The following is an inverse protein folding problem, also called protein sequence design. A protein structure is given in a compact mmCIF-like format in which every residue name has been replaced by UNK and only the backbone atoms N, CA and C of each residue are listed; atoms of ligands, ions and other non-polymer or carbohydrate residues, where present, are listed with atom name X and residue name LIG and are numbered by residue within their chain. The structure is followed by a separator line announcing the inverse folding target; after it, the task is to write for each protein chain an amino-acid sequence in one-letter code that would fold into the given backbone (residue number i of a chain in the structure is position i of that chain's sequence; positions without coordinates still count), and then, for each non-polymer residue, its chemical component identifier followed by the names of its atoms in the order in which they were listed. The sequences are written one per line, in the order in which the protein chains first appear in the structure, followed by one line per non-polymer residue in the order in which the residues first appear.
data_IF_853256941007
#
_entry.id   IF_853256941007
#
_cell.length_a   1.000
_cell.length_b   1.000
_cell.length_c   1.000
_cell.angle_alpha   90.00
_cell.angle_beta   90.00
_cell.angle_gamma   90.00
#
_symmetry.space_group_name_H-M   'P 1'
#
loop_
_entity.id
_entity.type
_entity.pdbx_description
1 polymer ?
#
# COMPACT_ATOMS: atom_id res chain seq x y z
N UNK A 1 -23.92 -12.67 -3.68
CA UNK A 1 -22.71 -12.81 -2.50
C UNK A 1 -23.72 -11.45 -1.75
N UNK A 2 -23.54 -11.72 -0.27
CA UNK A 2 -24.28 -10.69 0.59
C UNK A 2 -23.80 -9.33 0.15
N UNK A 3 -24.69 -8.27 0.06
CA UNK A 3 -24.15 -7.02 0.09
C UNK A 3 -23.75 -6.58 1.61
N UNK A 4 -22.39 -6.04 1.84
CA UNK A 4 -21.41 -5.45 2.60
C UNK A 4 -20.78 -4.19 2.31
N UNK A 5 -21.23 -3.24 3.39
CA UNK A 5 -20.97 -2.14 3.26
C UNK A 5 -20.67 -1.83 4.32
N UNK A 6 -19.19 -0.70 4.30
CA UNK A 6 -18.60 -0.37 5.57
C UNK A 6 -18.59 1.35 5.77
N UNK A 7 -19.11 1.78 6.93
CA UNK A 7 -18.76 3.27 7.24
C UNK A 7 -17.60 3.40 8.39
N UNK A 8 -16.89 4.16 8.24
CA UNK A 8 -15.78 5.40 9.20
C UNK A 8 -16.07 6.39 9.20
N UNK A 9 -16.63 7.15 9.80
CA UNK A 9 -16.06 8.76 10.19
C UNK A 9 -15.22 8.45 11.59
N UNK A 10 -14.47 9.73 11.47
CA UNK A 10 -13.52 10.22 12.49
C UNK A 10 -13.77 11.84 12.83
N UNK A 11 -13.64 11.80 14.22
CA UNK A 11 -13.78 13.15 14.63
C UNK A 11 -11.95 13.95 14.96
N UNK A 12 -11.64 14.90 14.70
CA UNK A 12 -10.49 14.69 14.99
C UNK A 12 -10.03 16.36 15.22
N UNK A 13 -10.72 17.47 14.96
CA UNK A 13 -10.55 18.73 15.48
C UNK A 13 -11.59 19.02 17.48
N UNK A 14 -12.53 17.82 17.01
CA UNK A 14 -13.26 18.62 18.24
C UNK A 14 -13.85 16.86 18.65
N UNK A 15 -14.22 16.87 20.08
CA UNK A 15 -14.91 15.89 20.19
C UNK A 15 -16.62 16.00 19.73
N UNK A 16 -16.89 14.80 19.67
CA UNK A 16 -18.53 14.98 19.61
C UNK A 16 -19.08 14.95 20.95
N UNK A 17 -20.11 15.82 20.71
CA UNK A 17 -21.17 16.43 22.27
C UNK A 17 -21.87 15.10 22.38
N UNK A 18 -22.47 15.07 23.52
CA UNK A 18 -23.60 13.96 23.92
C UNK A 18 -24.44 14.56 23.05
N UNK A 19 -25.25 15.43 22.84
CA UNK A 19 -26.41 15.74 22.19
C UNK A 19 -26.21 15.51 21.06
N UNK A 20 -24.87 15.86 19.67
CA UNK A 20 -24.23 14.84 18.86
C UNK A 20 -24.28 13.57 18.33
N UNK A 21 -23.81 12.42 19.53
CA UNK A 21 -24.04 11.40 19.71
C UNK A 21 -25.09 11.02 19.73
N UNK A 22 -25.87 11.48 20.24
CA UNK A 22 -27.72 11.19 20.59
C UNK A 22 -28.29 11.67 18.81
N UNK A 23 -27.80 12.52 18.43
CA UNK A 23 -28.63 12.59 16.87
C UNK A 23 -27.98 11.33 15.80
N UNK A 24 -26.41 10.98 16.27
CA UNK A 24 -26.05 10.14 14.86
C UNK A 24 -26.41 8.89 15.56
N UNK A 25 -26.88 8.76 16.79
CA UNK A 25 -27.87 7.41 17.17
C UNK A 25 -28.91 7.20 16.87
N UNK A 26 -30.15 8.25 16.62
CA UNK A 26 -31.34 8.38 15.33
C UNK A 26 -30.86 8.01 14.33
N UNK A 27 -29.90 8.55 13.74
CA UNK A 27 -29.69 7.78 11.95
C UNK A 27 -29.11 6.54 12.00
N UNK A 28 -28.18 6.21 12.51
CA UNK A 28 -28.15 4.32 13.00
C UNK A 28 -27.81 4.09 14.43
N UNK A 29 -28.66 3.73 14.70
CA UNK A 29 -28.88 2.26 15.92
C UNK A 29 -27.80 1.40 16.19
N UNK A 30 -27.26 0.95 15.49
CA UNK A 30 -25.96 -0.06 15.07
C UNK A 30 -24.96 0.41 14.87
N UNK A 31 -24.95 1.59 14.89
CA UNK A 31 -23.75 2.15 14.70
C UNK A 31 -22.60 1.99 16.46
N UNK A 32 -21.21 1.88 16.46
CA UNK A 32 -20.82 1.83 17.21
C UNK A 32 -20.54 3.68 17.29
N UNK A 33 -20.64 4.55 18.31
CA UNK A 33 -20.78 5.94 18.16
C UNK A 33 -19.66 5.71 19.60
N UNK A 34 -18.91 6.87 19.23
CA UNK A 34 -17.97 7.05 20.33
C UNK A 34 -17.40 8.76 20.27
N UNK A 35 -17.09 9.54 21.07
CA UNK A 35 -16.72 11.13 20.98
C UNK A 35 -15.86 11.11 19.86
N UNK A 36 -15.13 10.08 19.34
CA UNK A 36 -14.53 10.83 18.11
C UNK A 36 -14.54 10.03 16.59
N UNK A 37 -15.53 8.99 16.94
CA UNK A 37 -15.90 7.95 15.67
C UNK A 37 -17.27 7.45 15.62
N UNK A 38 -17.88 7.69 14.59
CA UNK A 38 -18.79 6.54 14.37
C UNK A 38 -18.68 5.59 12.91
N UNK A 39 -18.58 4.13 13.56
CA UNK A 39 -18.26 2.62 12.87
C UNK A 39 -19.99 2.37 12.44
N UNK A 40 -19.55 1.66 10.92
CA UNK A 40 -21.21 0.83 10.73
C UNK A 40 -21.21 -0.28 10.16
N UNK A 41 -21.36 -1.07 9.95
CA UNK A 41 -21.48 -1.82 8.66
C UNK A 41 -22.91 -2.53 8.57
N UNK A 42 -23.13 -2.43 7.35
CA UNK A 42 -23.83 -3.11 6.98
C UNK A 42 -24.21 -4.13 5.84
N UNK A 43 -24.81 -5.36 5.99
CA UNK A 43 -24.90 -6.54 5.39
C UNK A 43 -26.29 -6.51 4.03
N UNK A 44 -27.17 -5.58 5.01
CA UNK A 44 -28.05 -5.47 3.90
C UNK A 44 -28.73 -3.91 4.10
N UNK A 45 -29.28 -2.98 2.84
CA UNK A 45 -29.44 -1.82 3.10
C UNK A 45 -28.17 -1.08 3.50
N UNK A 46 -28.56 0.83 3.41
CA UNK A 46 -27.44 1.92 3.84
C UNK A 46 -27.69 2.78 4.67
N UNK A 47 -26.55 3.57 4.88
CA UNK A 47 -26.88 4.57 5.78
C UNK A 47 -27.92 5.70 5.54
N UNK A 48 -28.55 5.89 6.32
CA UNK A 48 -29.68 6.85 5.94
C UNK A 48 -29.26 8.07 5.99
N UNK A 49 -28.51 8.49 5.99
CA UNK A 49 -27.25 10.31 5.73
C UNK A 49 -26.71 10.11 4.41
N UNK A 50 -26.81 11.53 4.17
CA UNK A 50 -25.55 11.82 3.31
C UNK A 50 -24.39 11.79 3.59
N UNK A 51 -22.88 10.82 3.75
CA UNK A 51 -21.99 11.22 4.30
C UNK A 51 -21.20 12.77 4.28
N UNK A 52 -21.74 13.71 3.22
CA UNK A 52 -21.10 15.15 3.15
C UNK A 52 -21.69 15.54 4.56
N UNK A 53 -22.96 15.77 4.41
CA UNK A 53 -23.51 15.97 5.45
C UNK A 53 -22.99 15.87 7.09
N UNK A 54 -22.38 15.02 6.85
CA UNK A 54 -22.22 14.45 8.52
C UNK A 54 -20.67 14.50 8.11
N UNK A 55 -19.92 14.56 7.67
CA UNK A 55 -18.69 15.68 7.16
C UNK A 55 -18.53 16.70 7.35
N UNK A 56 -19.81 17.78 6.94
CA UNK A 56 -19.91 18.87 7.33
C UNK A 56 -20.02 19.50 8.93
N UNK A 57 -21.30 18.28 9.02
CA UNK A 57 -21.56 19.19 10.72
C UNK A 57 -20.50 18.52 11.89
N UNK A 58 -19.81 16.90 11.83
CA UNK A 58 -19.31 16.30 12.62
C UNK A 58 -17.86 15.57 12.59
N UNK A 59 -17.26 15.77 11.41
CA UNK A 59 -16.68 14.51 11.16
C UNK A 59 -15.31 15.10 10.11
N UNK A 60 -13.58 14.51 10.29
CA UNK A 60 -12.75 15.67 9.67
C UNK A 60 -12.40 14.32 8.77
N UNK A 61 -12.61 13.44 9.21
CA UNK A 61 -12.24 12.23 7.71
C UNK A 61 -13.19 11.22 8.43
N UNK A 62 -13.33 10.44 6.28
CA UNK A 62 -14.07 9.46 6.54
C UNK A 62 -13.62 8.87 5.58
N UNK A 63 -14.34 6.97 5.49
CA UNK A 63 -13.56 5.80 4.61
C UNK A 63 -15.17 5.19 4.60
N UNK A 64 -15.55 5.05 3.44
CA UNK A 64 -16.09 4.57 3.04
C UNK A 64 -15.62 3.05 2.21
N UNK A 65 -16.45 1.97 2.07
CA UNK A 65 -15.83 0.51 1.38
C UNK A 65 -17.29 -0.38 1.05
N UNK A 66 -17.39 -0.81 -0.11
CA UNK A 66 -18.26 -1.95 -0.39
C UNK A 66 -17.51 -3.00 -1.22
N UNK A 67 -18.19 -4.49 -0.80
CA UNK A 67 -17.80 -5.58 -1.34
C UNK A 67 -17.93 -5.69 -3.13
N UNK A 68 -18.55 -4.83 -3.31
CA UNK A 68 -18.64 -4.53 -4.77
C UNK A 68 -17.81 -3.47 -5.48
N UNK A 69 -16.76 -3.06 -5.11
CA UNK A 69 -15.31 -2.32 -5.22
C UNK A 69 -15.95 -1.07 -5.47
N UNK A 70 -16.47 -0.13 -4.32
CA UNK A 70 -16.55 1.16 -4.37
C UNK A 70 -16.21 1.21 -3.04
N UNK A 71 -14.54 2.42 -3.13
CA UNK A 71 -13.88 2.53 -1.93
C UNK A 71 -14.09 4.68 -2.25
N UNK A 72 -14.24 5.04 -1.03
CA UNK A 72 -14.24 6.48 -0.87
C UNK A 72 -13.40 7.01 0.17
N UNK A 73 -13.06 7.85 0.22
CA UNK A 73 -11.86 8.88 1.22
C UNK A 73 -12.39 10.16 1.14
N UNK A 74 -12.79 10.56 2.53
CA UNK A 74 -12.76 11.96 2.17
C UNK A 74 -12.23 12.56 3.41
N UNK A 75 -12.00 14.21 3.24
CA UNK A 75 -11.04 15.16 4.01
C UNK A 75 -11.72 16.06 4.39
N UNK A 76 -12.18 16.80 5.62
CA UNK A 76 -12.91 18.32 5.63
C UNK A 76 -11.70 19.03 6.26
N UNK A 77 -11.40 19.74 5.00
CA UNK A 77 -9.88 20.90 5.57
C UNK A 77 -10.16 21.98 6.10
N UNK A 78 -9.63 23.30 6.99
CA UNK A 78 -10.04 24.24 6.70
C UNK A 78 -9.89 25.22 5.89
N UNK A 79 -10.86 25.96 5.10
CA UNK A 79 -10.67 27.03 4.36
C UNK A 79 -9.43 28.06 4.08
N UNK A 80 -8.53 28.44 4.73
CA UNK A 80 -7.58 28.90 5.07
C UNK A 80 -6.19 27.85 4.33
N UNK A 81 -6.48 27.13 4.49
CA UNK A 81 -5.16 25.97 4.26
C UNK A 81 -4.99 26.28 2.69
N UNK A 82 -5.87 26.08 1.75
CA UNK A 82 -5.17 26.46 0.39
C UNK A 82 -6.48 27.54 -0.37
N UNK A 83 -5.73 28.03 -1.52
CA UNK A 83 -6.29 28.99 -2.61
C UNK A 83 -6.68 27.71 -3.28
N UNK A 84 -8.24 28.29 -4.21
CA UNK A 84 -9.01 27.22 -4.77
C UNK A 84 -8.48 27.36 -5.88
N UNK A 85 -7.03 28.35 -6.57
CA UNK A 85 -7.07 27.95 -7.46
C UNK A 85 -6.05 26.78 -7.66
N UNK A 86 -4.97 26.56 -6.79
CA UNK A 86 -4.09 25.59 -6.72
C UNK A 86 -5.21 23.88 -6.10
N UNK A 87 -6.46 24.28 -5.45
CA UNK A 87 -6.92 22.89 -5.43
C UNK A 87 -7.25 22.30 -6.36
N UNK A 88 -8.07 23.32 -7.16
CA UNK A 88 -9.05 23.16 -8.74
C UNK A 88 -8.16 22.04 -9.44
N UNK A 89 -7.31 22.62 -9.61
CA UNK A 89 -6.30 22.16 -10.58
C UNK A 89 -5.73 20.83 -10.53
N UNK A 90 -6.11 20.32 -9.26
CA UNK A 90 -6.12 18.75 -9.42
C UNK A 90 -7.39 18.11 -9.46
N UNK A 91 -8.36 18.78 -9.06
CA UNK A 91 -9.77 17.78 -9.57
C UNK A 91 -9.86 17.43 -10.51
N UNK A 92 -10.43 16.55 -10.00
CA UNK A 92 -10.65 15.48 -12.11
C UNK A 92 -11.47 14.28 -11.46
N UNK A 93 -13.01 14.74 -11.68
CA UNK A 93 -14.30 13.62 -11.51
C UNK A 93 -14.35 13.10 -12.12
N UNK A 94 -14.39 11.68 -11.77
CA UNK A 94 -15.68 11.48 -10.51
C UNK A 94 -14.40 10.79 -9.71
N UNK A 95 -13.11 11.03 -9.98
CA UNK A 95 -12.37 10.03 -9.00
C UNK A 95 -11.57 11.22 -8.04
N UNK A 96 -11.66 12.43 -8.25
CA UNK A 96 -11.03 13.15 -6.85
C UNK A 96 -11.99 14.47 -7.45
N UNK A 97 -12.91 14.77 -6.31
CA UNK A 97 -13.25 15.78 -6.71
C UNK A 97 -13.28 16.79 -5.04
N UNK A 98 -13.28 18.13 -5.32
CA UNK A 98 -12.88 19.19 -4.07
C UNK A 98 -14.15 20.06 -4.19
N UNK A 99 -14.83 19.97 -3.37
CA UNK A 99 -16.13 20.53 -2.73
C UNK A 99 -15.54 22.13 -1.63
N UNK A 100 -16.03 23.30 -2.19
CA UNK A 100 -15.85 24.92 -1.70
C UNK A 100 -16.89 24.73 -0.39
N UNK A 101 -17.29 24.63 0.36
CA UNK A 101 -17.88 24.79 1.29
C UNK A 101 -17.74 26.34 2.19
N UNK A 102 -18.91 26.19 3.35
CA UNK A 102 -18.38 27.86 3.75
C UNK A 102 -17.43 28.46 4.46
N UNK A 103 -17.06 27.15 5.15
CA UNK A 103 -15.82 27.20 6.35
C UNK A 103 -14.78 26.47 6.09
N UNK A 104 -14.96 25.34 5.08
CA UNK A 104 -13.99 24.26 4.61
C UNK A 104 -13.90 23.90 3.40
N UNK A 105 -12.96 23.07 2.96
CA UNK A 105 -12.91 22.34 1.88
C UNK A 105 -13.36 20.49 2.04
N UNK A 106 -14.11 20.07 1.28
CA UNK A 106 -14.14 18.85 1.59
C UNK A 106 -13.66 17.85 0.20
N UNK A 107 -12.66 17.42 0.45
CA UNK A 107 -12.10 16.89 -0.58
C UNK A 107 -12.38 15.43 -0.58
N UNK A 108 -12.38 14.44 -1.90
CA UNK A 108 -12.94 13.25 -2.20
C UNK A 108 -12.44 12.66 -2.95
N UNK A 109 -11.59 11.42 -2.11
CA UNK A 109 -11.07 10.62 -3.28
C UNK A 109 -12.12 9.47 -3.26
N UNK A 110 -12.13 8.81 -5.13
CA UNK A 110 -13.27 7.83 -5.01
C UNK A 110 -11.95 6.76 -5.82
N UNK A 111 -12.43 5.38 -5.92
CA UNK A 111 -11.66 4.71 -6.71
C UNK A 111 -12.51 4.54 -7.59
N UNK A 112 -13.87 5.25 -8.34
CA UNK A 112 -14.71 5.07 -8.94
C UNK A 112 -15.39 3.46 -8.71
N UNK A 113 -16.52 3.37 -10.14
CA UNK A 113 -17.12 1.80 -10.04
C UNK A 113 -15.82 0.59 -10.73
N UNK A 114 -15.17 0.50 -9.78
CA UNK A 114 -14.49 -0.95 -10.04
C UNK A 114 -15.61 -2.07 -9.39
N UNK A 115 -14.97 -3.20 -10.59
CA UNK A 115 -15.52 -4.11 -10.14
C UNK A 115 -15.34 -4.75 -8.76
N UNK A 116 -15.81 -6.77 -8.49
CA UNK A 116 -15.46 -7.10 -7.29
C UNK A 116 -13.94 -7.13 -7.07
N UNK A 117 -13.50 -6.83 -5.60
CA UNK A 117 -11.63 -6.40 -5.74
C UNK A 117 -11.41 -6.54 -4.03
N UNK A 118 -10.87 -7.65 -4.57
CA UNK A 118 -10.29 -8.32 -2.93
C UNK A 118 -9.81 -7.44 -2.03
N UNK A 119 -9.15 -6.45 -2.56
CA UNK A 119 -8.51 -5.75 -1.61
C UNK A 119 -9.60 -5.16 -0.40
N UNK A 120 -10.81 -5.19 -0.76
CA UNK A 120 -12.15 -5.08 0.21
C UNK A 120 -13.08 -5.88 0.62
N UNK A 121 -12.63 -7.33 0.01
CA UNK A 121 -13.31 -8.17 0.84
C UNK A 121 -13.16 -8.69 2.13
N UNK A 122 -11.67 -8.52 2.44
CA UNK A 122 -11.70 -8.74 3.98
C UNK A 122 -12.13 -7.47 5.00
N UNK A 123 -12.55 -7.84 6.09
CA UNK A 123 -13.54 -6.97 7.11
C UNK A 123 -12.54 -5.71 7.66
N UNK A 124 -11.61 -5.38 6.69
CA UNK A 124 -10.31 -4.82 7.18
C UNK A 124 -10.55 -2.66 7.14
N UNK A 125 -11.88 -2.30 6.81
CA UNK A 125 -12.41 -0.78 7.17
C UNK A 125 -11.47 -0.10 8.15
N UNK A 126 -11.25 -1.19 9.46
CA UNK A 126 -10.43 -0.09 10.42
C UNK A 126 -9.09 -0.01 9.60
N UNK A 127 -8.80 -1.15 9.18
CA UNK A 127 -7.26 -0.50 8.86
C UNK A 127 -6.72 0.71 7.62
N UNK A 128 -7.53 1.05 6.61
CA UNK A 128 -8.05 1.63 5.83
C UNK A 128 -8.16 3.58 6.60
N UNK A 129 -8.60 3.67 7.39
CA UNK A 129 -8.94 4.54 8.11
C UNK A 129 -7.91 4.62 9.08
N UNK A 130 -6.85 4.33 9.65
CA UNK A 130 -5.64 4.14 10.38
C UNK A 130 -4.25 4.47 9.98
N UNK A 131 -5.00 4.25 8.41
CA UNK A 131 -3.71 4.33 7.02
C UNK A 131 -3.45 5.89 6.76
N UNK A 132 -4.82 5.83 6.22
CA UNK A 132 -5.40 6.98 5.93
C UNK A 132 -5.59 8.59 6.62
N UNK A 133 -6.34 8.38 7.71
CA UNK A 133 -6.33 9.23 8.64
C UNK A 133 -4.89 10.51 8.72
N UNK A 134 -3.46 9.99 8.55
CA UNK A 134 -2.50 11.05 9.11
C UNK A 134 -2.08 12.23 7.45
N UNK A 135 -2.99 11.48 6.37
CA UNK A 135 -2.50 12.13 5.48
C UNK A 135 -3.50 13.62 5.01
N UNK A 136 -4.45 13.82 6.52
CA UNK A 136 -4.91 15.20 6.98
C UNK A 136 -3.85 16.20 7.09
N UNK A 137 -3.22 15.67 7.70
CA UNK A 137 -2.37 16.58 8.73
C UNK A 137 -1.28 17.00 7.86
N UNK A 138 -0.41 15.87 6.69
CA UNK A 138 0.22 16.30 5.81
C UNK A 138 -0.11 17.09 4.75
N UNK A 139 -1.63 17.47 4.37
CA UNK A 139 -2.38 18.85 3.66
C UNK A 139 -2.01 19.57 4.75
N UNK A 140 -2.73 19.78 5.91
CA UNK A 140 -2.42 20.92 6.48
C UNK A 140 -0.70 21.44 6.50
N UNK A 141 -0.01 20.72 6.74
CA UNK A 141 1.72 21.02 6.46
C UNK A 141 1.87 21.57 4.86
N UNK A 142 1.23 21.14 4.13
CA UNK A 142 1.05 21.79 2.69
C UNK A 142 1.80 20.61 2.44
N UNK A 143 1.88 19.56 2.30
CA UNK A 143 2.00 18.01 1.53
C UNK A 143 1.57 17.81 0.54
N UNK A 144 1.35 18.56 -1.09
CA UNK A 144 -0.04 18.22 -1.94
C UNK A 144 0.71 17.11 -2.94
N UNK A 145 1.24 15.88 -2.45
CA UNK A 145 1.51 14.66 -3.00
C UNK A 145 0.35 13.66 -2.56
N UNK A 146 -0.69 13.99 -1.56
CA UNK A 146 -2.08 13.07 -1.89
C UNK A 146 -3.02 13.58 -2.78
N UNK A 147 -2.88 14.98 -3.24
CA UNK A 147 -3.99 15.90 -4.53
C UNK A 147 -3.41 15.05 -5.58
N UNK A 148 -1.53 15.18 -5.82
CA UNK A 148 -1.33 14.11 -7.37
C UNK A 148 -1.70 13.28 -7.01
N UNK A 149 -1.74 12.18 -6.57
CA UNK A 149 -2.07 10.65 -5.99
C UNK A 149 -3.53 11.22 -6.49
N UNK A 150 -4.33 11.55 -6.39
CA UNK A 150 -6.00 11.16 -6.26
C UNK A 150 -5.83 11.87 -7.68
N UNK A 151 -5.44 12.82 -8.42
CA UNK A 151 -5.24 13.34 -10.13
C UNK A 151 -4.29 11.70 -10.88
N UNK A 152 -3.70 11.44 -10.22
CA UNK A 152 -3.23 9.69 -10.75
C UNK A 152 -3.96 8.79 -10.92
N UNK A 153 -5.17 9.33 -10.35
CA UNK A 153 -6.23 7.90 -10.52
C UNK A 153 -6.92 8.52 -11.91
N UNK A 154 -7.35 9.59 -12.05
CA UNK A 154 -7.62 9.82 -13.73
C UNK A 154 -7.15 9.47 -14.58
N UNK A 155 -5.67 9.72 -14.60
CA UNK A 155 -4.59 9.48 -15.60
C UNK A 155 -4.55 7.86 -15.48
N UNK A 156 -4.86 6.82 -14.64
CA UNK A 156 -4.57 5.70 -14.50
C UNK A 156 -5.99 4.52 -15.51
N UNK A 157 -6.61 5.24 -15.19
CA UNK A 157 -8.33 4.99 -16.34
C UNK A 157 -8.27 5.72 -17.25
N UNK A 158 -7.23 6.45 -17.94
CA UNK A 158 -7.16 7.22 -19.25
C UNK A 158 -8.32 7.98 -19.34
N UNK A 159 -8.89 8.30 -18.54
CA UNK A 159 -9.99 9.36 -18.19
C UNK A 159 -10.03 10.81 -17.62
N UNK A 160 -8.58 11.40 -18.55
CA UNK A 160 -8.30 13.05 -17.94
C UNK A 160 -8.28 13.75 -19.20
N UNK A 161 -9.24 14.71 -19.90
CA UNK A 161 -8.64 16.13 -20.38
C UNK A 161 -7.78 16.86 -20.72
N UNK A 162 -7.14 16.66 -19.58
CA UNK A 162 -6.22 17.78 -19.16
C UNK A 162 -4.49 16.96 -20.22
N UNK A 163 -3.99 17.83 -20.60
CA UNK A 163 -2.80 16.54 -21.64
C UNK A 163 -1.41 17.25 -20.57
N UNK A 164 -1.52 17.31 -20.03
CA UNK A 164 -0.16 18.06 -18.62
C UNK A 164 -0.95 18.10 -17.31
N UNK A 165 0.50 17.14 -16.21
CA UNK A 165 -0.20 17.45 -14.97
C UNK A 165 -0.59 18.98 -14.50
N UNK A 166 -1.08 19.04 -12.80
CA UNK A 166 -1.16 20.19 -12.53
C UNK A 166 -0.15 21.15 -12.16
N UNK A 167 0.82 20.58 -11.07
CA UNK A 167 1.75 20.89 -10.96
C UNK A 167 3.39 20.42 -10.86
N UNK A 168 4.33 20.88 -10.83
CA UNK A 168 5.70 20.11 -10.78
C UNK A 168 6.10 19.55 -9.54
N UNK A 169 5.35 18.58 -8.93
CA UNK A 169 6.21 18.33 -7.22
C UNK A 169 7.01 17.68 -7.18
N UNK A 170 7.78 18.20 -5.70
CA UNK A 170 8.88 17.28 -5.66
C UNK A 170 8.54 16.27 -4.48
N UNK A 171 9.61 15.51 -4.52
CA UNK A 171 9.60 14.05 -3.49
C UNK A 171 8.20 12.55 -3.92
N UNK A 172 7.78 13.07 -4.95
CA UNK A 172 7.05 12.04 -5.61
C UNK A 172 7.74 10.73 -5.46
N UNK A 173 9.48 10.91 -5.26
CA UNK A 173 9.74 9.22 -5.41
C UNK A 173 10.06 9.05 -3.86
N UNK A 174 9.89 9.60 -2.67
CA UNK A 174 9.65 9.16 -1.62
C UNK A 174 8.45 9.15 -0.41
N UNK A 175 7.31 8.64 -1.12
CA UNK A 175 5.95 8.71 -0.43
C UNK A 175 6.04 8.43 1.10
N UNK A 176 5.08 9.31 1.66
CA UNK A 176 4.97 8.91 2.85
C UNK A 176 3.93 7.44 2.76
N UNK A 177 4.17 6.85 4.76
CA UNK A 177 3.15 5.34 4.68
C UNK A 177 1.68 5.92 4.14
N UNK A 178 1.23 7.31 4.99
CA UNK A 178 -0.37 7.17 4.49
C UNK A 178 -0.28 7.92 3.13
N UNK A 179 0.64 7.91 2.21
CA UNK A 179 0.57 8.43 0.53
C UNK A 179 0.20 7.24 -0.12
N UNK A 180 1.31 6.18 0.32
CA UNK A 180 1.74 4.67 -0.22
C UNK A 180 -0.08 4.52 0.00
N UNK A 181 -0.45 4.21 1.17
CA UNK A 181 -1.52 3.71 1.24
C UNK A 181 -2.50 3.95 0.81
N UNK A 182 -2.79 5.83 0.17
CA UNK A 182 -4.13 6.22 -0.41
C UNK A 182 -3.59 5.84 -1.81
N UNK A 183 -2.27 5.85 -2.53
CA UNK A 183 -2.28 5.06 -4.08
C UNK A 183 -2.92 3.54 -4.20
N UNK A 184 -2.88 3.05 -3.14
CA UNK A 184 -2.92 1.35 -2.59
C UNK A 184 -4.77 1.34 -2.73
N UNK A 185 -5.30 1.99 -2.12
CA UNK A 185 -6.61 2.92 -2.55
C UNK A 185 -7.09 2.40 -3.25
N UNK A 186 -6.61 3.22 -4.00
CA UNK A 186 -6.90 3.93 -5.21
C UNK A 186 -6.71 3.51 -6.41
N UNK A 187 -5.52 2.12 -6.45
CA UNK A 187 -5.72 1.08 -7.18
C UNK A 187 -4.36 2.23 -8.23
N UNK A 188 -3.54 2.76 -7.84
CA UNK A 188 -2.55 3.64 -8.50
C UNK A 188 -1.70 2.27 -8.97
N UNK A 189 -1.45 2.62 -10.42
CA UNK A 189 -0.30 1.59 -11.27
C UNK A 189 1.25 2.18 -10.66
N UNK A 190 1.53 1.08 -9.84
CA UNK A 190 3.16 1.09 -8.73
C UNK A 190 4.06 1.53 -9.94
N UNK A 191 4.13 1.30 -11.41
CA UNK A 191 5.21 1.31 -11.78
C UNK A 191 4.98 3.17 -12.62
N UNK A 192 3.56 3.42 -12.87
CA UNK A 192 3.76 5.15 -12.88
C UNK A 192 4.03 6.01 -11.60
N UNK A 193 3.68 5.04 -10.33
CA UNK A 193 3.70 5.95 -9.10
C UNK A 193 5.97 6.32 -9.38
N UNK A 194 6.38 4.51 -9.61
CA UNK A 194 7.92 4.67 -9.64
C UNK A 194 8.47 5.73 -11.16
N UNK A 195 7.63 5.38 -11.90
CA UNK A 195 8.52 6.09 -13.18
C UNK A 195 8.47 8.03 -12.69
N UNK A 196 7.36 8.15 -12.67
CA UNK A 196 6.55 9.46 -12.18
C UNK A 196 8.04 10.02 -10.46
N UNK A 197 8.23 8.96 -9.60
CA UNK A 197 9.17 9.62 -8.82
C UNK A 197 10.68 9.22 -8.87
N UNK A 198 11.15 8.62 -10.10
CA UNK A 198 12.54 8.75 -10.28
C UNK A 198 12.88 9.79 -10.75
N UNK A 199 12.14 10.65 -12.03
CA UNK A 199 12.28 11.88 -12.58
C UNK A 199 12.88 13.15 -11.02
N UNK A 200 11.74 12.87 -9.95
CA UNK A 200 11.69 13.88 -8.99
C UNK A 200 13.10 14.15 -8.09
N UNK A 201 13.18 12.28 -7.79
CA UNK A 201 14.38 12.20 -6.98
C UNK A 201 15.70 12.53 -7.15
N UNK A 202 15.85 13.23 -8.72
CA UNK A 202 17.10 13.81 -9.22
C UNK A 202 17.96 14.93 -8.41
N UNK A 203 17.28 15.63 -8.19
CA UNK A 203 17.03 17.06 -8.01
C UNK A 203 16.54 18.01 -6.60
N UNK A 204 16.03 16.90 -5.87
CA UNK A 204 15.71 17.62 -4.20
C UNK A 204 16.64 17.62 -3.01
N UNK A 205 17.41 16.75 -2.64
CA UNK A 205 17.76 16.76 -1.68
C UNK A 205 18.59 17.91 -1.02
N UNK A 206 19.67 18.02 -1.60
CA UNK A 206 20.99 19.02 -1.60
C UNK A 206 20.51 20.38 -1.77
N UNK A 207 19.63 20.50 -2.81
CA UNK A 207 19.27 21.75 -3.53
C UNK A 207 18.20 22.44 -2.37
N UNK A 208 17.57 21.60 -1.93
CA UNK A 208 16.28 22.00 -0.89
C UNK A 208 16.65 22.34 0.31
N UNK A 209 17.63 21.45 0.94
CA UNK A 209 18.40 22.06 2.66
C UNK A 209 19.39 23.24 1.75
N UNK A 210 19.89 24.03 0.69
CA UNK A 210 21.07 25.17 0.78
C UNK A 210 19.86 26.14 0.90
N UNK A 211 18.42 25.89 -0.34
CA UNK A 211 17.26 26.48 -0.16
C UNK A 211 16.83 26.83 0.93
N UNK A 212 16.13 26.23 1.97
CA UNK A 212 15.57 26.20 3.07
C UNK A 212 16.98 27.40 3.72
N UNK A 213 18.46 27.18 4.39
CA UNK A 213 19.06 27.80 5.20
C UNK A 213 18.94 29.08 4.34
N UNK A 214 18.80 29.17 3.10
CA UNK A 214 18.94 30.62 2.25
C UNK A 214 17.75 31.52 2.28
N UNK A 215 16.80 30.31 2.84
CA UNK A 215 15.08 31.48 3.44
C UNK A 215 15.39 32.00 4.75
N UNK A 216 15.81 30.92 5.65
CA UNK A 216 15.88 31.04 7.10
C UNK A 216 16.71 32.27 7.62
N UNK A 217 17.72 32.40 6.79
CA UNK A 217 18.57 33.54 6.70
C UNK A 217 18.04 34.94 6.21
N UNK A 218 16.61 34.94 5.70
CA UNK A 218 16.21 35.93 5.47
C UNK A 218 14.87 36.25 6.24
N UNK A 219 14.93 35.51 7.11
CA UNK A 219 13.10 35.85 7.99
C UNK A 219 13.66 36.68 8.88
N UNK A 220 12.76 37.49 9.46
CA UNK A 220 13.11 38.60 10.41
C UNK A 220 13.02 38.15 11.68
N UNK A 221 14.36 38.10 12.37
CA UNK A 221 14.48 37.90 13.94
C UNK A 221 13.20 37.54 14.87
N UNK A 222 12.15 38.42 14.72
CA UNK A 222 11.17 38.58 15.57
C UNK A 222 10.06 38.08 14.90
N UNK A 223 9.70 37.22 13.86
CA UNK A 223 9.04 36.38 13.15
C UNK A 223 9.40 35.02 13.54
N UNK A 224 10.72 35.07 13.62
CA UNK A 224 11.27 33.42 14.33
C UNK A 224 10.85 33.08 15.70
N UNK A 225 11.27 34.50 16.57
CA UNK A 225 10.91 34.72 17.57
C UNK A 225 9.47 34.07 18.23
N UNK A 226 8.56 34.15 16.79
CA UNK A 226 7.32 34.15 17.32
C UNK A 226 6.77 32.84 16.90
N UNK A 227 7.49 32.51 15.87
CA UNK A 227 6.99 30.67 15.90
C UNK A 227 7.75 30.05 17.18
N UNK A 228 9.03 29.96 17.41
CA UNK A 228 9.34 29.71 18.54
C UNK A 228 8.41 29.67 19.84
N UNK A 229 7.49 31.05 20.19
CA UNK A 229 6.89 31.43 21.00
C UNK A 229 5.67 30.75 20.86
N UNK A 230 4.94 30.50 19.78
CA UNK A 230 4.62 29.22 19.58
C UNK A 230 4.13 27.82 19.72
N UNK A 231 5.67 27.55 19.53
CA UNK A 231 5.87 26.08 20.27
C UNK A 231 6.35 25.62 21.58
N UNK A 232 6.40 26.75 22.02
CA UNK A 232 6.70 26.89 23.39
C UNK A 232 5.32 26.47 24.49
N UNK A 233 4.07 27.55 23.81
CA UNK A 233 3.01 27.79 24.05
C UNK A 233 1.93 26.40 23.90
N UNK A 234 2.34 25.13 23.15
CA UNK A 234 1.15 24.61 22.39
C UNK A 234 1.06 24.41 21.30
N UNK A 235 1.20 25.19 20.39
CA UNK A 235 0.74 25.86 19.01
C UNK A 235 1.93 25.40 18.18
N UNK A 236 2.63 24.36 18.76
CA UNK A 236 3.84 24.20 17.60
C UNK A 236 3.31 24.00 16.22
N UNK A 237 2.04 22.80 16.29
CA UNK A 237 1.54 22.33 15.13
C UNK A 237 1.11 23.83 14.47
N UNK A 238 0.47 24.61 14.40
CA UNK A 238 0.18 25.89 14.27
C UNK A 238 1.32 26.28 13.34
N UNK A 239 2.23 26.81 14.35
CA UNK A 239 3.81 27.04 14.06
C UNK A 239 4.20 26.64 12.97
N UNK A 240 4.29 25.24 12.49
CA UNK A 240 5.19 24.20 11.85
C UNK A 240 4.37 24.62 10.40
N UNK A 241 2.98 24.51 10.40
CA UNK A 241 2.10 24.62 9.39
C UNK A 241 2.34 26.03 8.42
N UNK A 242 2.63 26.91 9.45
CA UNK A 242 2.86 28.29 8.97
C UNK A 242 4.13 28.65 8.37
N UNK A 243 5.42 28.11 8.60
CA UNK A 243 6.70 27.72 8.63
C UNK A 243 6.86 27.17 7.30
N UNK A 244 6.36 26.01 7.18
CA UNK A 244 6.05 25.54 5.68
C UNK A 244 5.65 26.17 5.01
N UNK A 245 4.28 26.61 4.71
CA UNK A 245 3.41 27.38 4.00
C UNK A 245 4.54 28.64 3.69
N UNK A 246 5.19 29.72 4.46
CA UNK A 246 5.46 30.58 4.31
C UNK A 246 6.96 29.61 3.02
N UNK A 247 7.84 29.11 2.97
CA UNK A 247 9.21 28.50 2.69
C UNK A 247 7.91 27.82 1.54
N UNK A 248 6.83 27.18 0.88
CA UNK A 248 6.75 26.68 0.01
C UNK A 248 6.00 28.08 -0.97
N UNK A 249 5.41 29.02 -0.88
CA UNK A 249 4.92 30.47 -1.25
C UNK A 249 6.52 30.90 -1.57
N UNK A 250 7.50 31.16 -1.19
CA UNK A 250 8.61 31.80 -1.38
C UNK A 250 9.45 30.78 -2.36
N UNK A 251 9.11 29.53 -2.30
CA UNK A 251 9.83 28.72 -3.49
C UNK A 251 8.99 28.95 -4.86
N UNK A 252 7.84 28.58 -4.63
CA UNK A 252 6.90 28.77 -5.79
C UNK A 252 7.01 30.23 -6.29
N UNK A 253 7.09 30.92 -5.78
CA UNK A 253 7.86 32.61 -6.29
C UNK A 253 9.00 32.37 -7.40
N UNK A 254 10.15 31.93 -6.32
CA UNK A 254 11.32 31.31 -7.17
C UNK A 254 11.40 30.49 -8.49
N UNK A 255 10.27 29.96 -8.27
CA UNK A 255 10.21 28.81 -9.67
C UNK A 255 9.47 29.91 -10.40
N UNK A 256 8.58 30.70 -10.28
CA UNK A 256 7.28 31.09 -11.49
C UNK A 256 8.57 32.59 -11.57
N UNK A 257 9.37 32.80 -11.10
CA UNK A 257 10.33 33.88 -11.51
C UNK A 257 12.07 33.28 -12.42
N UNK A 258 11.64 31.85 -12.39
CA UNK A 258 12.65 31.01 -13.00
C UNK A 258 12.51 30.68 -14.15
N UNK A 259 11.02 30.19 -14.43
CA UNK A 259 10.83 29.62 -15.64
C UNK A 259 11.06 28.08 -15.53
N UNK A 260 11.13 27.65 -14.57
CA UNK A 260 11.82 26.32 -14.63
C UNK A 260 11.12 25.04 -14.28
N UNK A 261 9.90 25.19 -13.98
CA UNK A 261 8.65 24.60 -13.38
C UNK A 261 7.96 24.52 -15.14
N UNK A 262 8.36 23.37 -15.88
CA UNK A 262 7.42 22.54 -16.77
C UNK A 262 7.37 21.59 -16.63
N UNK A 263 5.65 21.91 -16.39
CA UNK A 263 4.61 20.36 -16.01
C UNK A 263 4.76 18.90 -17.13
N UNK A 264 5.09 18.17 -16.64
CA UNK A 264 5.10 16.72 -17.70
C UNK A 264 3.78 16.47 -18.60
N UNK A 265 3.67 16.46 -19.34
CA UNK A 265 2.78 15.70 -20.54
C UNK A 265 2.24 14.52 -19.38
N UNK A 266 0.78 14.03 -20.24
CA UNK A 266 0.37 12.53 -19.51
C UNK A 266 1.14 11.30 -20.18
N UNK A 267 1.15 11.87 -21.70
CA UNK A 267 2.21 10.64 -22.56
C UNK A 267 4.09 10.55 -21.71
N UNK A 268 4.52 11.69 -21.63
CA UNK A 268 5.78 11.52 -20.76
C UNK A 268 5.55 10.72 -19.25
N UNK A 269 4.36 10.70 -18.97
CA UNK A 269 4.38 10.30 -17.37
C UNK A 269 4.01 8.46 -17.81
N UNK A 270 3.54 8.52 -18.74
CA UNK A 270 3.52 6.73 -18.89
C UNK A 270 4.57 6.06 -20.16
N UNK A 271 5.86 7.02 -20.69
CA UNK A 271 6.62 6.40 -20.90
C UNK A 271 7.77 6.11 -19.25
N UNK A 272 7.60 7.27 -18.93
CA UNK A 272 8.10 6.64 -17.76
C UNK A 272 7.92 5.63 -16.41
N UNK A 273 6.40 5.23 -16.69
CA UNK A 273 6.09 4.49 -16.11
C UNK A 273 6.49 2.51 -16.68
N UNK A 274 6.56 2.98 -18.32
CA UNK A 274 7.13 1.65 -19.33
C UNK A 274 7.98 1.49 -18.83
N UNK A 275 9.54 2.55 -18.20
CA UNK A 275 10.91 2.48 -17.86
C UNK A 275 10.82 2.08 -16.72
N UNK A 276 10.28 2.33 -15.97
CA UNK A 276 9.86 1.71 -14.40
C UNK A 276 9.38 0.39 -14.35
N UNK A 277 8.76 -0.06 -15.04
CA UNK A 277 8.29 -1.41 -15.48
C UNK A 277 9.07 -2.64 -15.61
N UNK A 278 10.12 -2.08 -17.15
CA UNK A 278 11.30 -2.91 -17.57
C UNK A 278 11.97 -2.47 -16.50
N UNK A 279 12.53 -1.53 -15.36
CA UNK A 279 13.64 -2.45 -14.30
C UNK A 279 12.73 -2.89 -13.41
N UNK A 280 11.73 -2.85 -12.77
CA UNK A 280 10.91 -3.82 -11.83
C UNK A 280 10.72 -5.16 -12.15
N UNK A 281 10.78 -5.52 -13.64
CA UNK A 281 10.93 -6.50 -14.63
C UNK A 281 11.93 -7.61 -14.28
N UNK A 282 13.20 -6.37 -14.55
CA UNK A 282 14.53 -7.17 -14.94
C UNK A 282 15.12 -7.34 -13.34
N UNK A 283 14.99 -6.25 -11.91
CA UNK A 283 15.40 -6.82 -10.54
C UNK A 283 14.40 -7.99 -10.49
N UNK A 284 12.96 -8.49 -10.50
CA UNK A 284 11.80 -9.67 -10.21
C UNK A 284 12.75 -11.16 -10.46
N UNK A 285 13.38 -11.24 -11.90
CA UNK A 285 14.19 -11.74 -12.71
C UNK A 285 15.16 -11.89 -12.20
N UNK A 286 16.12 -11.04 -11.97
CA UNK A 286 17.32 -11.31 -11.06
C UNK A 286 17.18 -12.40 -9.44
N UNK A 287 16.23 -11.27 -8.91
CA UNK A 287 15.91 -11.96 -7.51
C UNK A 287 15.75 -13.50 -7.97
N UNK A 288 14.40 -14.01 -8.80
CA UNK A 288 14.14 -15.03 -9.19
C UNK A 288 15.67 -16.09 -9.48
N UNK A 289 16.23 -15.67 -10.29
CA UNK A 289 17.71 -16.40 -10.80
C UNK A 289 18.00 -16.48 -9.68
N UNK A 290 18.72 -15.53 -8.53
CA UNK A 290 19.64 -15.82 -6.93
C UNK A 290 18.67 -16.67 -6.33
N UNK A 291 17.04 -16.32 -6.13
CA UNK A 291 16.45 -17.34 -5.63
C UNK A 291 16.79 -19.24 -5.63
N UNK A 292 16.24 -19.09 -6.94
CA UNK A 292 16.60 -20.38 -7.67
C UNK A 292 18.18 -21.12 -7.37
N UNK A 293 18.96 -20.20 -7.70
CA UNK A 293 20.54 -19.94 -7.16
C UNK A 293 20.98 -21.00 -5.64
N UNK A 294 20.21 -20.09 -4.69
CA UNK A 294 20.15 -20.45 -3.77
C UNK A 294 19.75 -22.04 -2.85
N UNK A 295 18.55 -22.22 -3.67
CA UNK A 295 17.85 -23.57 -3.69
C UNK A 295 18.77 -24.55 -3.91
N UNK A 296 19.27 -24.45 -5.31
CA UNK A 296 20.22 -25.06 -6.00
C UNK A 296 21.29 -25.77 -5.07
N UNK A 297 21.85 -24.71 -4.88
CA UNK A 297 23.16 -24.73 -3.67
C UNK A 297 22.56 -25.76 -2.23
N UNK A 298 21.32 -25.14 -1.57
CA UNK A 298 20.63 -25.86 -0.04
C UNK A 298 20.49 -27.15 -0.68
N UNK A 299 19.78 -27.57 -1.77
CA UNK A 299 19.53 -29.04 -2.23
C UNK A 299 21.09 -29.51 -2.67
N UNK A 300 21.95 -29.19 -3.16
CA UNK A 300 23.14 -29.76 -3.35
C UNK A 300 24.01 -29.59 -1.90
N UNK A 301 23.87 -28.79 -1.34
CA UNK A 301 24.45 -28.92 0.56
C UNK A 301 23.47 -30.17 1.16
N UNK A 302 22.14 -29.99 0.99
CA UNK A 302 21.39 -31.21 1.62
C UNK A 302 21.82 -33.09 1.00
N UNK A 303 21.93 -32.81 -0.39
CA UNK A 303 22.02 -34.03 -0.96
C UNK A 303 23.54 -34.84 -0.65
N UNK A 304 24.73 -33.89 -0.40
CA UNK A 304 26.36 -33.91 0.03
C UNK A 304 25.82 -35.18 1.61
N UNK A 305 24.95 -34.20 2.48
CA UNK A 305 24.93 -34.38 3.73
C UNK A 305 24.16 -36.05 3.67
N UNK A 306 23.34 -36.05 3.25
CA UNK A 306 22.47 -36.97 2.92
C UNK A 306 23.36 -38.18 2.45
N UNK A 307 24.33 -38.08 1.64
CA UNK A 307 25.72 -38.83 1.01
C UNK A 307 26.49 -39.65 2.49
N UNK A 308 26.51 -38.58 3.47
CA UNK A 308 27.60 -39.12 4.43
C UNK A 308 27.31 -40.26 5.06
N UNK A 309 25.62 -40.98 5.30
CA UNK A 309 25.16 -41.40 5.69
C UNK A 309 24.06 -42.12 5.56
N UNK A 310 23.88 -42.49 4.25
CA UNK A 310 22.90 -43.15 3.29
C UNK A 310 22.19 -44.32 4.34
N UNK A 311 23.01 -45.21 5.28
CA UNK A 311 22.14 -45.73 5.93
C UNK A 311 20.92 -45.54 7.03
N UNK A 312 21.48 -44.17 7.29
CA UNK A 312 20.68 -43.82 8.09
C UNK A 312 19.33 -43.12 7.85
N UNK A 313 19.77 -42.49 6.50
CA UNK A 313 18.26 -42.20 5.93
C UNK A 313 17.43 -43.04 5.37
N UNK A 314 18.11 -44.33 5.01
CA UNK A 314 16.87 -45.16 5.05
C UNK A 314 15.96 -46.17 6.36
N UNK A 315 16.99 -45.81 7.33
CA UNK A 315 16.36 -46.44 8.71
C UNK A 315 15.26 -45.13 8.84
N UNK A 316 15.42 -44.13 8.80
CA UNK A 316 14.07 -42.93 8.53
C UNK A 316 13.22 -43.46 7.83
N UNK A 317 13.30 -43.40 6.61
CA UNK A 317 12.53 -44.20 5.32
C UNK A 317 11.86 -45.28 5.97
N UNK A 318 12.14 -45.82 6.25
CA UNK A 318 11.46 -47.38 6.84
C UNK A 318 10.80 -47.07 8.37
N UNK A 319 10.99 -46.39 9.05
CA UNK A 319 10.59 -46.00 9.94
C UNK A 319 9.06 -44.97 9.69
N UNK A 320 9.16 -44.01 8.82
CA UNK A 320 8.09 -43.31 8.74
C UNK A 320 6.87 -44.07 7.97
N UNK A 321 7.51 -44.69 6.88
CA UNK A 321 6.57 -45.43 6.15
C UNK A 321 5.87 -46.56 7.31
N UNK A 322 6.43 -46.87 8.08
CA UNK A 322 5.83 -47.74 9.03
C UNK A 322 4.61 -47.05 9.66
N UNK A 323 4.69 -46.20 10.35
CA UNK A 323 3.51 -45.06 10.57
C UNK A 323 2.61 -45.10 9.77
N UNK A 324 2.17 -45.28 8.51
CA UNK A 324 1.04 -45.62 7.89
C UNK A 324 0.06 -44.32 7.76
N UNK A 325 0.06 -43.12 7.68
CA UNK A 325 -0.42 -42.27 7.87
C UNK A 325 -0.09 -41.37 6.29
N UNK A 326 -0.87 -40.48 5.34
CA UNK A 326 -1.02 -39.32 4.39
C UNK A 326 0.78 -38.23 4.42
N UNK A 327 0.77 -37.74 5.87
CA UNK A 327 1.87 -37.27 5.41
C UNK A 327 3.05 -37.96 5.71
N UNK A 328 2.71 -38.60 6.21
CA UNK A 328 4.39 -39.65 6.34
C UNK A 328 4.69 -40.35 5.33
N UNK A 329 3.43 -40.58 4.48
CA UNK A 329 3.81 -41.34 3.04
C UNK A 329 4.89 -40.36 2.12
N UNK A 330 3.85 -39.19 2.41
CA UNK A 330 4.39 -37.93 1.64
C UNK A 330 6.06 -37.65 2.22
N UNK A 331 6.38 -37.72 3.10
CA UNK A 331 7.49 -37.48 3.29
C UNK A 331 8.32 -38.37 3.14
N UNK A 332 8.25 -39.45 3.40
CA UNK A 332 9.14 -40.87 2.13
C UNK A 332 9.36 -40.77 1.29
N UNK A 333 8.07 -40.56 0.12
CA UNK A 333 8.29 -39.82 -0.81
C UNK A 333 9.44 -38.70 -1.49
N UNK A 334 9.23 -37.98 -0.46
CA UNK A 334 10.02 -36.54 -0.72
C UNK A 334 11.76 -37.50 -0.21
N UNK A 335 12.32 -38.44 1.20
CA UNK A 335 13.27 -38.60 1.10
C UNK A 335 13.96 -39.73 -0.26
N UNK A 336 12.95 -40.50 -0.35
CA UNK A 336 13.42 -41.50 -1.45
C UNK A 336 14.06 -40.54 -2.67
N UNK A 337 13.18 -39.34 -2.99
CA UNK A 337 13.65 -38.93 -4.14
C UNK A 337 14.84 -37.96 -3.98
N UNK A 338 15.06 -37.68 -2.70
CA UNK A 338 16.73 -36.92 -2.34
C UNK A 338 17.52 -38.17 -2.21
N UNK A 339 17.26 -39.55 -2.06
CA UNK A 339 18.25 -40.38 -1.77
C UNK A 339 18.34 -40.90 -2.87
N UNK A 340 17.48 -41.18 -4.03
CA UNK A 340 17.77 -41.53 -5.56
C UNK A 340 19.21 -40.35 -6.01
N UNK A 341 18.47 -39.04 -6.28
CA UNK A 341 19.46 -37.49 -6.49
C UNK A 341 20.92 -37.84 -5.65
N UNK A 342 21.18 -38.11 -4.59
CA UNK A 342 22.31 -37.89 -3.86
C UNK A 342 23.27 -39.23 -4.12
N UNK A 343 22.31 -40.68 -4.54
CA UNK A 343 23.41 -41.64 -4.98
C UNK A 343 23.89 -40.77 -6.30
N UNK A 344 22.85 -40.86 -7.09
CA UNK A 344 22.77 -40.45 -8.43
C UNK A 344 24.51 -39.27 -8.58
N UNK A 345 24.46 -38.34 -7.66
CA UNK A 345 25.56 -37.28 -7.47
C UNK A 345 27.10 -38.22 -7.36
N UNK A 346 26.55 -39.08 -6.52
CA UNK A 346 27.95 -39.67 -6.06
C UNK A 346 28.60 -40.89 -7.34
N UNK A 347 27.45 -41.10 -8.35
CA UNK A 347 27.42 -41.88 -9.22
C UNK A 347 27.43 -43.54 -8.78
N UNK A 348 26.57 -43.88 -8.02
CA UNK A 348 26.18 -44.85 -7.53
C UNK A 348 24.69 -45.49 -7.53
N UNK A 349 24.03 -44.97 -8.55
CA UNK A 349 22.73 -45.38 -8.97
C UNK A 349 22.08 -46.73 -8.26
N UNK A 350 23.04 -47.94 -8.82
CA UNK A 350 22.49 -49.09 -8.70
C UNK A 350 22.43 -49.67 -7.47
N UNK A 351 23.55 -49.00 -6.85
CA UNK A 351 22.87 -49.29 -5.14
C UNK A 351 22.21 -48.77 -4.51
N UNK A 352 21.52 -47.73 -5.12
CA UNK A 352 19.87 -47.31 -4.99
C UNK A 352 19.21 -47.91 -5.47
N UNK A 353 19.25 -48.77 -6.29
CA UNK A 353 18.08 -49.55 -7.41
C UNK A 353 17.89 -50.52 -5.88
N UNK A 354 18.84 -51.18 -5.72
CA UNK A 354 19.17 -52.32 -4.76
C UNK A 354 18.17 -52.07 -3.12
N UNK A 355 19.09 -51.15 -2.69
CA UNK A 355 18.15 -50.60 -1.45
C UNK A 355 16.74 -50.62 -1.58
N UNK A 356 16.23 -49.59 -2.97
CA UNK A 356 14.98 -49.32 -2.94
C UNK A 356 13.83 -50.84 -3.19
N UNK A 357 14.69 -51.68 -3.58
CA UNK A 357 13.48 -53.04 -4.20
C UNK A 357 13.66 -53.49 -2.82
N UNK A 358 14.97 -53.76 -1.51
CA UNK A 358 14.72 -54.14 -0.12
C UNK A 358 13.52 -53.23 0.24
N UNK A 359 13.88 -52.22 0.07
CA UNK A 359 12.37 -51.32 0.79
C UNK A 359 11.30 -51.32 0.40
N UNK A 360 11.00 -51.67 -1.02
CA UNK A 360 9.59 -51.75 -1.66
C UNK A 360 9.19 -53.40 -0.81
N UNK A 361 10.68 -54.21 -1.07
CA UNK A 361 9.62 -55.78 -0.67
C UNK A 361 8.76 -55.98 1.23
N UNK A 362 10.21 -55.20 1.30
CA UNK A 362 9.22 -54.78 3.29
C UNK A 362 7.57 -53.94 3.18
N UNK A 363 7.11 -53.43 1.91
CA UNK A 363 6.22 -52.12 1.99
C UNK A 363 5.27 -52.57 0.71
N UNK A 364 5.51 -53.71 0.14
CA UNK A 364 4.42 -54.17 -0.87
C UNK A 364 2.98 -53.83 -0.63
N UNK A 365 2.56 -54.26 0.56
CA UNK A 365 1.07 -54.35 1.26
C UNK A 365 0.27 -53.23 1.22
N UNK A 366 1.69 -51.80 1.54
CA UNK A 366 0.77 -50.32 1.44
C UNK A 366 0.50 -50.03 0.38
N UNK A 367 -0.80 -50.12 -0.23
CA UNK A 367 -1.10 -49.84 -1.34
C UNK A 367 -0.76 -48.15 -1.89
N UNK A 368 -1.82 -47.52 -0.46
CA UNK A 368 -1.04 -45.99 -0.17
C UNK A 368 -0.19 -45.48 -0.98
N UNK A 369 0.94 -46.00 0.06
CA UNK A 369 2.13 -45.89 -0.31
C UNK A 369 3.17 -46.04 -1.74
N UNK A 370 2.79 -47.32 -2.46
CA UNK A 370 3.34 -47.51 -3.79
C UNK A 370 2.13 -46.43 -4.72
N UNK A 371 0.91 -46.16 -4.77
CA UNK A 371 -0.05 -45.50 -5.93
C UNK A 371 0.89 -43.98 -5.60
N UNK A 372 1.35 -43.65 -4.56
CA UNK A 372 2.17 -42.11 -3.88
C UNK A 372 3.74 -42.34 -4.84
N UNK A 373 4.10 -43.39 -5.12
CA UNK A 373 5.75 -43.66 -5.35
C UNK A 373 5.86 -44.14 -6.87
N UNK A 374 4.40 -44.76 -7.43
CA UNK A 374 4.54 -44.81 -9.27
C UNK A 374 4.13 -42.98 -9.55
N UNK A 375 3.46 -42.59 -8.83
CA UNK A 375 3.03 -41.20 -9.25
C UNK A 375 3.93 -40.23 -9.61
N UNK A 376 5.13 -40.26 -8.43
CA UNK A 376 6.59 -39.60 -8.61
C UNK A 376 7.30 -39.97 -9.52
N UNK A 377 7.12 -41.42 -10.22
CA UNK A 377 8.22 -42.07 -11.32
C UNK A 377 9.28 -42.60 -10.92
N UNK A 378 8.99 -43.15 -9.20
CA UNK A 378 10.54 -43.81 -8.61
C UNK A 378 9.94 -45.75 -8.81
N UNK A 379 9.24 -45.84 -9.73
CA UNK A 379 8.30 -47.47 -9.43
C UNK A 379 8.03 -47.26 -11.02
#
# INVERSE_FOLDING_TARGET
MSEYQYYHFRAIDRSLTPKEMRHLRDISSRADITPVSFVNEYNWGDLQADPRDLMGDFFDVHVYLSNWGTAVFMLRLPKEVFDTQTLNSFSVEPYFEIEALADYWLLTWSLGESGEDERFEEHDGGSWMTRLAPLREELLRGDLRSLYIGWLRAVSEDDIEAEREPMALAGLGDLTAAQQALAEFLAIDPDLLAGVGASCRAKCGEEDAAARDAWLDKLPPDEVRGYLHQMLTGQGAQAERALRRSFADWRAKATAESGTAMCRTVEELWQLADQAQKVRLAREASARKKAEAAERKRREVWLTKLAENFSKSWRIAGKEAARGCAGAYDSVCLLLVDLRDAYNLQGNLDIFQSEFEKFMAEHTRRKALVTRLEKIGLR
#
